data_IF_901413621789
#
_entry.id   IF_901413621789
#
_cell.length_a   1.000
_cell.length_b   1.000
_cell.length_c   1.000
_cell.angle_alpha   90.00
_cell.angle_beta   90.00
_cell.angle_gamma   90.00
#
_symmetry.space_group_name_H-M   'P 1'
#
loop_
_entity.id
_entity.type
_entity.pdbx_description
1 polymer ?
#
# COMPACT_ATOMS: atom_id res chain seq x y z
N UNK A 1 -3.64 9.33 30.73
CA UNK A 1 -1.96 8.37 31.22
C UNK A 1 -1.40 8.41 30.43
N UNK A 2 -0.35 9.05 30.01
CA UNK A 2 0.84 9.41 29.42
C UNK A 2 0.98 7.87 28.74
N UNK A 3 1.01 6.62 29.21
CA UNK A 3 1.21 5.36 28.05
C UNK A 3 -0.07 5.39 27.21
N UNK A 4 -0.92 6.19 27.16
CA UNK A 4 -2.45 5.25 26.52
C UNK A 4 -2.65 6.51 25.10
N UNK A 5 -2.28 7.83 25.71
CA UNK A 5 -2.29 8.54 24.33
C UNK A 5 -0.67 8.51 23.63
N UNK A 6 0.05 8.40 24.01
CA UNK A 6 1.56 7.57 22.87
C UNK A 6 0.62 6.31 22.53
N UNK A 7 -0.19 5.46 23.05
CA UNK A 7 -0.60 4.09 22.17
C UNK A 7 -1.28 4.86 20.85
N UNK A 8 -2.35 5.52 21.29
CA UNK A 8 -3.09 6.10 19.83
C UNK A 8 -2.55 7.10 19.13
N UNK A 9 -1.35 7.91 19.61
CA UNK A 9 -0.73 8.65 18.15
C UNK A 9 0.38 7.50 17.56
N UNK A 10 0.38 6.57 18.40
CA UNK A 10 1.57 5.40 17.51
C UNK A 10 0.47 4.59 16.35
N UNK A 11 -0.38 4.28 16.65
CA UNK A 11 -2.02 4.25 15.88
C UNK A 11 -1.85 4.78 14.82
N UNK A 12 -2.36 6.05 15.59
CA UNK A 12 -2.66 7.21 14.05
C UNK A 12 -1.46 7.36 13.34
N UNK A 13 -0.41 7.42 13.53
CA UNK A 13 0.90 7.25 12.68
C UNK A 13 1.04 6.40 11.79
N UNK A 14 1.27 4.97 12.10
CA UNK A 14 1.01 3.75 11.03
C UNK A 14 -0.01 3.84 10.57
N UNK A 15 -1.46 3.82 10.76
CA UNK A 15 -2.40 4.32 9.69
C UNK A 15 -2.27 4.82 8.75
N UNK A 16 -1.77 6.69 8.70
CA UNK A 16 -1.38 7.26 7.81
C UNK A 16 -0.36 6.76 7.25
N UNK A 17 0.83 6.51 7.34
CA UNK A 17 2.05 5.92 6.63
C UNK A 17 1.65 5.06 6.16
N UNK A 18 0.55 3.46 5.97
CA UNK A 18 0.08 2.96 5.12
C UNK A 18 -0.88 3.44 4.24
N UNK A 19 -1.60 4.22 4.71
CA UNK A 19 -2.77 4.76 3.74
C UNK A 19 -1.84 5.42 2.89
N UNK A 20 -0.62 6.40 2.72
CA UNK A 20 -0.03 6.91 2.05
C UNK A 20 1.09 5.84 1.12
N UNK A 21 1.57 4.62 1.35
CA UNK A 21 2.04 3.54 0.86
C UNK A 21 0.67 2.65 0.09
N UNK A 22 -0.33 3.19 0.23
CA UNK A 22 -1.16 2.43 -0.39
C UNK A 22 -1.66 3.42 -1.61
N UNK A 23 -1.93 4.74 -1.60
CA UNK A 23 -1.88 5.86 -2.58
C UNK A 23 -0.86 5.72 -3.33
N UNK A 24 0.28 5.63 -2.74
CA UNK A 24 1.53 5.54 -4.30
C UNK A 24 1.65 4.37 -4.62
N UNK A 25 1.65 3.12 -4.09
CA UNK A 25 0.96 1.91 -4.84
C UNK A 25 -0.18 2.44 -6.18
N UNK A 26 -1.34 2.40 -5.40
CA UNK A 26 -2.19 2.96 -6.98
C UNK A 26 -1.51 4.04 -7.89
N UNK A 27 -1.09 4.63 -7.33
CA UNK A 27 0.08 5.53 -8.45
C UNK A 27 0.73 4.82 -9.19
N UNK A 28 1.85 4.18 -9.14
CA UNK A 28 2.05 3.11 -9.41
C UNK A 28 1.60 2.28 -10.39
N UNK A 29 0.55 1.46 -9.83
CA UNK A 29 0.09 0.52 -10.82
C UNK A 29 -0.99 0.85 -11.67
N UNK A 30 -1.21 2.60 -11.68
CA UNK A 30 -2.12 3.34 -12.92
C UNK A 30 -0.91 3.68 -13.69
N UNK A 31 -0.07 3.88 -13.53
CA UNK A 31 1.09 3.70 -14.87
C UNK A 31 1.62 2.97 -15.11
N UNK A 32 1.62 1.19 -14.44
CA UNK A 32 1.96 0.05 -15.27
C UNK A 32 1.65 0.06 -16.56
N UNK A 33 0.53 0.91 -17.32
CA UNK A 33 0.58 0.34 -18.79
C UNK A 33 1.35 1.03 -19.67
N UNK A 34 1.97 2.20 -19.39
CA UNK A 34 3.15 2.93 -20.03
C UNK A 34 3.98 1.79 -20.26
N UNK A 35 4.00 0.58 -19.60
CA UNK A 35 5.91 0.00 -19.50
C UNK A 35 5.28 -1.31 -20.77
N UNK A 36 3.61 -1.37 -21.09
CA UNK A 36 3.40 -2.37 -21.66
C UNK A 36 3.91 -2.48 -22.83
N UNK A 37 3.89 -1.60 -23.71
CA UNK A 37 4.77 -1.57 -25.27
C UNK A 37 6.39 -1.79 -24.88
N UNK A 38 6.96 -1.80 -24.13
CA UNK A 38 8.29 -2.12 -23.32
C UNK A 38 8.50 -3.40 -23.34
N UNK A 39 7.53 -4.20 -22.74
CA UNK A 39 8.24 -5.61 -21.73
C UNK A 39 7.32 -6.94 -22.63
N UNK A 40 7.61 -7.99 -22.43
CA UNK A 40 7.10 -9.23 -22.70
C UNK A 40 5.74 -9.58 -21.67
N UNK A 41 4.89 -10.09 -23.15
CA UNK A 41 3.24 -10.25 -22.08
C UNK A 41 3.54 -11.09 -20.48
N UNK A 42 4.24 -11.83 -20.69
CA UNK A 42 4.72 -12.80 -19.64
C UNK A 42 5.11 -11.59 -18.23
N UNK A 43 6.28 -10.37 -18.70
CA UNK A 43 6.65 -9.88 -18.12
C UNK A 43 5.39 -8.60 -17.25
N UNK A 44 4.80 -8.48 -18.23
CA UNK A 44 3.99 -7.46 -17.91
C UNK A 44 3.08 -8.13 -16.96
N UNK A 45 2.46 -8.99 -17.40
CA UNK A 45 1.21 -9.91 -16.21
C UNK A 45 1.99 -10.41 -14.87
N UNK A 46 3.42 -10.61 -14.82
CA UNK A 46 4.16 -10.51 -13.32
C UNK A 46 4.48 -9.65 -13.10
N UNK A 47 4.40 -8.10 -13.96
CA UNK A 47 4.64 -6.93 -12.34
C UNK A 47 3.21 -6.54 -12.00
N UNK A 48 2.01 -6.79 -13.00
CA UNK A 48 0.67 -6.77 -12.72
C UNK A 48 0.77 -7.34 -11.67
N UNK A 49 0.69 -8.76 -11.64
CA UNK A 49 0.35 -10.01 -10.41
C UNK A 49 1.06 -9.11 -8.82
N UNK A 50 2.52 -8.20 -9.30
CA UNK A 50 3.35 -8.43 -8.05
C UNK A 50 2.64 -6.64 -7.59
N UNK A 51 2.58 -5.71 -8.36
CA UNK A 51 1.84 -4.60 -7.88
C UNK A 51 0.11 -4.66 -7.14
N UNK A 52 -0.54 -5.52 -7.78
CA UNK A 52 -1.68 -5.85 -6.88
C UNK A 52 -1.61 -7.18 -5.40
N UNK A 53 -0.59 -7.28 -5.56
CA UNK A 53 -0.25 -8.04 -4.23
C UNK A 53 -0.06 -7.31 -3.10
N UNK A 54 1.06 -6.31 -3.56
CA UNK A 54 1.51 -5.18 -2.81
C UNK A 54 0.35 -4.40 -2.09
N UNK A 55 -0.06 -4.35 -3.16
CA UNK A 55 -1.53 -3.02 -2.77
C UNK A 55 -2.92 -3.68 -1.79
N UNK A 56 -2.59 -5.01 -2.20
CA UNK A 56 -3.33 -5.50 -1.13
C UNK A 56 -3.13 -5.99 0.46
N UNK A 57 -1.66 -5.77 0.36
CA UNK A 57 -0.77 -5.83 1.80
C UNK A 57 -0.84 -4.85 2.58
N UNK A 58 -0.69 -3.28 1.41
CA UNK A 58 -0.54 -2.41 1.84
C UNK A 58 -2.05 -2.07 2.80
N UNK A 59 -3.15 -2.21 1.97
CA UNK A 59 -4.18 -1.90 2.72
C UNK A 59 -4.86 -2.97 3.42
N UNK A 60 -4.33 -4.04 3.64
CA UNK A 60 -4.15 -4.74 5.19
C UNK A 60 -3.76 -3.86 6.05
N UNK A 61 -2.46 -3.54 6.08
CA UNK A 61 -1.41 -2.77 7.23
C UNK A 61 -2.01 -1.68 7.31
N UNK A 62 -2.57 -0.55 6.58
CA UNK A 62 -3.45 0.44 6.69
C UNK A 62 -4.28 0.22 7.53
N UNK A 63 -5.65 -0.82 7.85
CA UNK A 63 -6.49 -1.00 8.50
C UNK A 63 -6.17 -2.06 10.26
N UNK A 64 -4.65 -1.88 9.95
CA UNK A 64 -4.34 -2.20 11.57
C UNK A 64 -3.28 -1.19 11.90
N UNK A 65 -3.00 -0.71 13.35
CA UNK A 65 -4.28 -0.93 14.24
C UNK A 65 -5.99 -0.89 14.19
N UNK A 66 -6.62 -1.99 14.17
CA UNK A 66 -8.04 -1.35 14.22
C UNK A 66 -8.43 0.12 15.27
N UNK A 67 -8.59 1.19 14.79
CA UNK A 67 -9.15 2.06 15.46
C UNK A 67 -9.94 1.83 16.00
N UNK A 68 -9.92 1.60 17.64
CA UNK A 68 -11.22 1.54 18.81
C UNK A 68 -11.70 2.74 19.21
#
# INVERSE_FOLDING_TARGET
MKLIDNWKESGKLWTIQWSLAVVAMNLLASLLPLVQVHVSVPVYAGLNATAAALTIIFRVLSQTPKPE
#
